data_IF_129818661462
#
_entry.id   IF_129818661462
#
_cell.length_a   1.000
_cell.length_b   1.000
_cell.length_c   1.000
_cell.angle_alpha   90.00
_cell.angle_beta   90.00
_cell.angle_gamma   90.00
#
_symmetry.space_group_name_H-M   'P 1'
#
loop_
_entity.id
_entity.type
_entity.pdbx_description
1 polymer ?
#
# COMPACT_ATOMS: atom_id res chain seq x y z
N UNK A 1 -31.74 -11.21 -25.30
CA UNK A 1 -30.40 -11.75 -24.72
C UNK A 1 -29.55 -10.20 -24.41
N UNK A 2 -28.80 -9.47 -25.31
CA UNK A 2 -28.21 -8.67 -24.86
C UNK A 2 -28.63 -7.20 -24.10
N UNK A 3 -30.04 -7.57 -24.55
CA UNK A 3 -31.02 -6.04 -24.10
C UNK A 3 -31.32 -6.79 -22.29
N UNK A 4 -31.16 -7.90 -21.96
CA UNK A 4 -31.64 -8.16 -20.66
C UNK A 4 -29.89 -8.33 -19.85
N UNK A 5 -28.83 -8.42 -20.53
CA UNK A 5 -27.25 -7.99 -20.63
C UNK A 5 -27.05 -7.03 -19.92
N UNK A 6 -27.07 -6.09 -20.94
CA UNK A 6 -26.98 -4.74 -20.58
C UNK A 6 -28.07 -4.00 -19.80
N UNK A 7 -29.18 -4.34 -19.34
CA UNK A 7 -29.82 -4.01 -18.33
C UNK A 7 -29.21 -4.40 -16.71
N UNK A 8 -29.02 -5.69 -16.70
CA UNK A 8 -28.04 -5.91 -15.86
C UNK A 8 -26.78 -5.51 -15.30
N UNK A 9 -26.37 -5.03 -16.12
CA UNK A 9 -25.03 -4.35 -16.34
C UNK A 9 -25.42 -3.02 -15.86
N UNK A 10 -26.07 -2.66 -16.15
CA UNK A 10 -26.27 -1.17 -15.93
C UNK A 10 -26.98 -0.96 -14.33
N UNK A 11 -27.73 -1.82 -14.17
CA UNK A 11 -27.83 -1.67 -12.51
C UNK A 11 -27.09 -2.31 -11.37
N UNK A 12 -26.23 -3.17 -12.34
CA UNK A 12 -25.26 -3.56 -11.27
C UNK A 12 -23.74 -1.83 -11.36
N UNK A 13 -23.58 -1.48 -12.32
CA UNK A 13 -23.20 -0.09 -12.13
C UNK A 13 -23.79 0.72 -11.41
N UNK A 14 -24.94 0.76 -11.62
CA UNK A 14 -25.60 2.02 -10.85
C UNK A 14 -25.89 1.70 -9.32
N UNK A 15 -26.20 0.70 -8.87
CA UNK A 15 -26.18 -0.10 -7.24
C UNK A 15 -24.58 0.32 -7.11
N UNK A 16 -23.71 0.16 -7.55
CA UNK A 16 -22.17 0.28 -7.34
C UNK A 16 -21.93 1.25 -6.97
N UNK A 17 -22.25 2.67 -7.80
CA UNK A 17 -22.27 3.92 -7.55
C UNK A 17 -22.69 4.27 -5.93
N UNK A 18 -24.46 4.17 -6.29
CA UNK A 18 -24.59 4.34 -5.38
C UNK A 18 -24.52 4.21 -3.85
N UNK A 19 -24.00 2.68 -4.10
CA UNK A 19 -23.17 1.86 -3.07
C UNK A 19 -21.99 2.86 -2.12
N UNK A 20 -20.85 3.29 -3.32
CA UNK A 20 -19.84 4.29 -3.00
C UNK A 20 -20.07 5.46 -2.82
N UNK A 21 -21.30 6.14 -2.92
CA UNK A 21 -21.92 7.61 -2.81
C UNK A 21 -22.59 7.72 -1.25
N UNK A 22 -22.91 6.64 -0.97
CA UNK A 22 -23.39 6.26 0.16
C UNK A 22 -22.15 6.01 0.87
N UNK A 23 -21.14 5.06 0.98
CA UNK A 23 -20.29 5.37 2.00
C UNK A 23 -19.71 5.65 1.95
N UNK A 24 -19.15 7.16 1.01
CA UNK A 24 -18.47 8.20 1.10
C UNK A 24 -18.98 9.30 2.28
N UNK A 25 -20.61 8.95 1.74
CA UNK A 25 -21.73 10.51 2.92
C UNK A 25 -21.58 9.84 4.21
N UNK A 26 -21.88 8.44 4.52
CA UNK A 26 -22.02 7.89 5.57
C UNK A 26 -20.86 7.90 6.13
N UNK A 27 -20.47 8.48 7.35
CA UNK A 27 -18.78 7.95 8.33
C UNK A 27 -19.42 7.30 9.45
N UNK A 28 -19.91 5.90 9.03
CA UNK A 28 -20.40 4.78 10.07
C UNK A 28 -18.86 4.32 10.27
N UNK A 29 -17.88 4.48 10.91
CA UNK A 29 -16.69 4.19 11.21
C UNK A 29 -16.63 3.94 13.08
N UNK A 30 -17.40 2.65 13.97
CA UNK A 30 -15.67 1.93 14.73
C UNK A 30 -15.31 1.41 13.83
N UNK A 31 -14.23 1.60 13.59
CA UNK A 31 -12.36 0.74 13.66
C UNK A 31 -12.18 1.02 11.85
N UNK A 32 -12.01 2.11 11.28
CA UNK A 32 -11.13 1.86 10.19
C UNK A 32 -9.97 2.85 9.96
N UNK A 33 -9.04 3.04 10.22
CA UNK A 33 -8.12 3.95 9.48
C UNK A 33 -8.83 5.03 8.54
N UNK A 34 -8.86 6.50 8.84
CA UNK A 34 -8.97 7.54 7.86
C UNK A 34 -9.05 6.97 6.34
N UNK A 35 -9.07 7.56 5.28
CA UNK A 35 -9.17 6.71 3.79
C UNK A 35 -7.97 7.77 3.45
N UNK A 36 -7.49 8.96 3.84
CA UNK A 36 -6.21 9.85 3.73
C UNK A 36 -4.64 9.24 4.45
N UNK A 37 -5.20 8.00 5.58
CA UNK A 37 -4.09 7.55 5.84
C UNK A 37 -3.92 5.99 4.64
N UNK A 38 -5.35 5.81 3.99
CA UNK A 38 -4.62 4.60 3.56
C UNK A 38 -4.27 5.19 2.01
N UNK A 39 -4.63 6.30 1.63
CA UNK A 39 -4.15 7.14 0.37
C UNK A 39 -2.81 7.57 0.37
N UNK A 40 -2.35 7.80 1.50
CA UNK A 40 -0.80 8.22 2.40
C UNK A 40 0.32 6.49 2.26
N UNK A 41 -0.38 5.62 2.37
CA UNK A 41 -0.12 4.15 3.08
C UNK A 41 0.19 3.97 1.48
N UNK A 42 -0.57 3.81 0.30
CA UNK A 42 -0.81 3.67 -1.15
C UNK A 42 0.43 4.85 -1.78
N UNK A 43 0.52 6.05 -1.31
CA UNK A 43 1.77 6.72 -2.41
C UNK A 43 3.24 6.45 -1.56
N UNK A 44 3.28 5.81 -0.11
CA UNK A 44 4.42 5.81 0.39
C UNK A 44 5.04 4.51 -0.46
N UNK A 45 3.99 3.11 -0.63
CA UNK A 45 4.14 2.18 -1.32
C UNK A 45 4.94 2.40 -2.80
N UNK A 46 4.17 3.04 -2.98
CA UNK A 46 4.08 3.26 -4.73
C UNK A 46 5.64 3.91 -4.99
N UNK A 47 6.35 4.93 -3.73
CA UNK A 47 7.81 5.75 -4.00
C UNK A 47 8.25 4.70 -3.64
N UNK A 48 8.26 3.99 -2.68
CA UNK A 48 9.12 2.68 -2.36
C UNK A 48 9.37 1.69 -3.22
N UNK A 49 8.32 1.30 -4.23
CA UNK A 49 8.66 0.42 -5.11
C UNK A 49 9.30 0.65 -6.31
N UNK A 50 9.23 2.30 -6.69
CA UNK A 50 9.76 3.01 -7.89
C UNK A 50 11.47 3.12 -7.12
N UNK A 51 11.80 3.44 -5.84
CA UNK A 51 13.23 3.53 -5.91
C UNK A 51 13.84 1.71 -5.95
N UNK A 52 12.86 1.07 -5.56
CA UNK A 52 14.03 -0.72 -5.64
C UNK A 52 14.42 -0.70 -6.72
N UNK A 53 13.02 -0.29 -7.98
CA UNK A 53 13.43 -0.19 -9.37
C UNK A 53 14.74 0.58 -9.68
N UNK A 54 14.76 1.65 -9.20
CA UNK A 54 15.74 2.52 -9.48
C UNK A 54 17.03 1.77 -9.01
N UNK A 55 17.11 1.12 -8.02
CA UNK A 55 18.18 0.63 -7.60
C UNK A 55 18.89 -0.56 -8.05
N UNK A 56 17.69 -1.22 -8.97
CA UNK A 56 17.90 -2.38 -9.99
C UNK A 56 18.59 -1.96 -11.17
N UNK A 57 18.18 -1.06 -12.04
CA UNK A 57 18.38 -0.45 -13.09
C UNK A 57 19.88 -0.12 -12.61
N UNK A 58 20.17 0.77 -11.68
CA UNK A 58 21.75 1.06 -11.47
C UNK A 58 22.26 0.21 -10.58
N UNK A 59 21.89 -1.11 -11.02
CA UNK A 59 22.74 -2.43 -10.21
C UNK A 59 23.68 -2.24 -8.85
N UNK A 60 22.32 -1.74 -8.11
CA UNK A 60 23.26 -1.02 -6.65
C UNK A 60 22.60 -2.39 -5.96
N UNK A 61 21.57 -3.32 -6.34
CA UNK A 61 21.40 -4.38 -5.32
C UNK A 61 21.21 -5.10 -6.10
N UNK A 62 21.48 -6.51 -6.31
CA UNK A 62 21.29 -8.01 -6.67
C UNK A 62 20.08 -8.37 -6.61
N UNK A 63 19.78 -9.29 -7.51
CA UNK A 63 18.43 -9.72 -8.14
C UNK A 63 17.70 -10.35 -7.23
N UNK A 64 18.66 -10.95 -6.48
CA UNK A 64 17.87 -11.42 -4.69
C UNK A 64 17.75 -10.72 -3.47
N UNK A 65 18.15 -9.64 -3.62
CA UNK A 65 17.70 -8.53 -2.95
C UNK A 65 16.84 -7.60 -3.20
N UNK A 66 16.36 -7.59 -4.15
CA UNK A 66 15.73 -6.90 -5.08
C UNK A 66 13.89 -7.64 -4.57
N UNK A 67 14.08 -8.53 -5.05
CA UNK A 67 12.89 -9.96 -4.92
C UNK A 67 12.65 -9.82 -3.61
N UNK A 68 13.67 -10.44 -2.43
CA UNK A 68 13.51 -10.12 -0.71
C UNK A 68 12.62 -8.51 -0.45
N UNK A 69 13.15 -8.00 -1.11
CA UNK A 69 12.12 -6.21 -0.88
C UNK A 69 11.23 -6.21 -1.18
N UNK A 70 10.95 -6.54 -2.56
CA UNK A 70 9.45 -6.65 -2.97
C UNK A 70 8.42 -7.62 -2.60
N UNK A 71 9.21 -8.80 -2.04
CA UNK A 71 8.09 -9.63 -1.40
C UNK A 71 7.95 -8.74 0.26
N UNK A 72 8.59 -8.31 0.73
CA UNK A 72 8.21 -7.87 1.81
C UNK A 72 7.12 -6.43 1.98
N UNK A 73 7.35 -5.74 0.81
CA UNK A 73 6.73 -4.39 0.61
C UNK A 73 5.59 -5.46 0.51
N UNK A 74 5.13 -6.16 -0.26
CA UNK A 74 3.74 -6.75 -0.76
C UNK A 74 3.05 -7.13 0.55
N UNK A 75 3.84 -7.98 1.67
CA UNK A 75 3.81 -8.41 2.82
C UNK A 75 2.71 -7.60 3.86
N UNK A 76 3.39 -5.64 3.17
CA UNK A 76 2.94 -4.86 4.22
C UNK A 76 4.20 -4.70 5.35
N UNK A 77 5.02 -5.60 5.36
CA UNK A 77 6.09 -5.74 6.34
C UNK A 77 7.00 -4.35 6.42
N UNK A 78 7.11 -3.69 7.05
CA UNK A 78 7.46 -2.11 7.07
C UNK A 78 8.84 -2.65 7.96
N UNK A 79 10.28 -2.09 6.80
CA UNK A 79 11.20 -2.62 7.62
C UNK A 79 10.93 -1.61 8.66
N UNK A 80 10.94 -2.07 10.27
CA UNK A 80 11.45 -1.17 11.36
C UNK A 80 13.26 -0.84 10.78
N UNK A 81 13.04 0.19 10.49
CA UNK A 81 13.85 0.80 10.93
C UNK A 81 14.40 0.93 12.02
N UNK A 82 14.70 0.02 12.68
CA UNK A 82 15.76 -0.76 13.98
C UNK A 82 16.94 0.18 13.39
N UNK A 83 17.40 1.28 13.02
CA UNK A 83 18.60 2.27 12.73
C UNK A 83 19.63 1.31 13.89
N UNK A 84 20.63 1.08 13.46
CA UNK A 84 21.90 0.16 14.01
C UNK A 84 21.96 1.14 15.34
N UNK A 85 21.59 1.01 16.42
CA UNK A 85 22.09 1.56 17.93
C UNK A 85 23.18 1.04 18.01
N UNK A 86 24.22 2.08 17.35
CA UNK A 86 25.25 2.35 17.81
C UNK A 86 25.69 2.23 19.44
N UNK A 87 25.82 1.51 19.92
CA UNK A 87 25.95 1.67 21.64
C UNK A 87 27.48 1.73 21.53
N UNK A 88 27.85 3.02 21.03
CA UNK A 88 29.64 3.05 21.56
C UNK A 88 29.30 3.80 22.48
N UNK A 89 30.30 3.78 23.67
CA UNK A 89 30.17 4.45 25.09
C UNK A 89 29.61 3.55 25.91
N UNK A 90 30.27 3.29 26.84
CA UNK A 90 32.11 3.24 27.76
C UNK A 90 32.41 2.93 28.70
N UNK A 91 33.27 2.65 28.50
CA UNK A 91 33.48 2.55 29.86
C UNK A 91 33.41 3.18 31.38
N UNK A 92 33.28 2.39 32.73
CA UNK A 92 34.24 3.25 33.90
C UNK A 92 33.35 2.98 34.81
N UNK A 93 34.18 2.43 36.36
CA UNK A 93 33.87 2.29 37.18
C UNK A 93 33.47 0.60 37.59
#
# INVERSE_FOLDING_TARGET
MATVIASLAGVLILAGTVYDIARLITPDEPRRPPLARLRGRRAALAEAERWLVGLRLHDRIDTATYQRRMSALAHGQRRSTTGPTNTVGGHHG
#
